data_IF_395222493945
#
_entry.id   IF_395222493945
#
_cell.length_a   1.000
_cell.length_b   1.000
_cell.length_c   1.000
_cell.angle_alpha   90.00
_cell.angle_beta   90.00
_cell.angle_gamma   90.00
#
_symmetry.space_group_name_H-M   'P 1'
#
loop_
_entity.id
_entity.type
_entity.pdbx_description
1 polymer ?
#
# COMPACT_ATOMS: atom_id res chain seq x y z
N UNK A 1 7.15 -28.75 -4.58
CA UNK A 1 7.80 -30.29 -5.56
C UNK A 1 7.96 -31.47 -4.91
N UNK A 2 6.68 -32.45 -5.28
CA UNK A 2 6.82 -33.40 -4.54
C UNK A 2 7.95 -34.18 -5.16
N UNK A 3 8.66 -35.00 -4.26
CA UNK A 3 10.08 -35.93 -4.57
C UNK A 3 9.53 -37.18 -4.29
N UNK A 4 8.97 -38.11 -5.77
CA UNK A 4 9.12 -39.25 -5.59
C UNK A 4 9.69 -40.21 -5.51
N UNK A 5 10.25 -40.50 -4.54
CA UNK A 5 11.77 -41.26 -3.84
C UNK A 5 11.81 -42.96 -4.45
N UNK A 6 10.67 -43.36 -5.21
CA UNK A 6 10.54 -45.08 -4.99
C UNK A 6 9.34 -44.67 -6.64
N UNK A 7 10.02 -44.22 -7.53
CA UNK A 7 9.55 -44.97 -8.85
C UNK A 7 10.62 -45.82 -9.78
N UNK A 8 10.46 -47.52 -9.63
CA UNK A 8 11.19 -47.97 -10.39
C UNK A 8 10.78 -47.95 -11.52
N UNK A 9 11.25 -46.33 -12.22
CA UNK A 9 11.09 -46.32 -13.60
C UNK A 9 12.48 -46.68 -14.28
N UNK A 10 12.28 -48.20 -14.70
CA UNK A 10 13.34 -49.13 -15.76
C UNK A 10 13.86 -48.13 -16.94
N UNK A 11 14.86 -47.64 -16.84
CA UNK A 11 14.73 -46.90 -18.12
C UNK A 11 14.57 -47.46 -19.19
N UNK A 12 14.60 -46.99 -20.17
CA UNK A 12 14.42 -48.05 -21.85
C UNK A 12 15.73 -48.08 -22.36
N UNK A 13 16.74 -47.36 -22.00
CA UNK A 13 18.16 -47.11 -22.28
C UNK A 13 19.02 -47.05 -21.62
N UNK A 14 19.18 -48.57 -20.97
CA UNK A 14 19.75 -49.33 -20.17
C UNK A 14 21.16 -49.56 -20.20
N UNK A 15 21.74 -49.26 -21.73
CA UNK A 15 23.42 -49.17 -21.95
C UNK A 15 23.75 -48.08 -22.85
N UNK A 16 23.67 -47.30 -22.29
CA UNK A 16 24.38 -46.19 -22.31
C UNK A 16 24.68 -45.67 -20.87
N UNK A 17 26.49 -45.10 -20.71
CA UNK A 17 27.00 -44.55 -19.65
C UNK A 17 26.44 -43.36 -18.53
N UNK A 18 26.11 -43.57 -17.38
CA UNK A 18 25.63 -42.99 -16.39
C UNK A 18 26.36 -41.09 -17.25
N UNK A 19 24.91 -40.73 -17.76
CA UNK A 19 24.88 -39.13 -17.67
C UNK A 19 24.94 -38.73 -16.30
N UNK A 20 25.88 -38.10 -15.86
CA UNK A 20 25.87 -37.56 -14.77
C UNK A 20 25.33 -36.56 -14.98
N UNK A 21 23.76 -36.03 -14.90
CA UNK A 21 23.29 -34.39 -15.59
C UNK A 21 23.94 -33.79 -14.11
N UNK A 22 24.86 -33.02 -13.91
CA UNK A 22 25.40 -32.11 -13.19
C UNK A 22 24.10 -31.02 -12.62
N UNK A 23 23.75 -31.29 -11.25
CA UNK A 23 22.53 -30.49 -11.15
C UNK A 23 23.02 -29.23 -11.67
N UNK A 24 22.34 -27.98 -12.13
CA UNK A 24 22.76 -26.63 -12.65
C UNK A 24 23.17 -25.82 -11.25
N UNK A 25 24.13 -25.47 -11.08
CA UNK A 25 24.83 -24.38 -9.69
C UNK A 25 23.95 -23.32 -9.86
N UNK A 26 22.65 -22.50 -8.72
CA UNK A 26 22.34 -21.85 -8.80
C UNK A 26 23.43 -20.04 -8.84
N UNK A 27 23.60 -19.44 -9.44
CA UNK A 27 24.03 -18.48 -8.98
C UNK A 27 24.06 -17.97 -7.75
N UNK A 28 25.02 -17.58 -6.67
CA UNK A 28 24.63 -16.99 -5.45
C UNK A 28 23.73 -15.73 -5.92
N UNK A 29 22.75 -15.24 -5.21
CA UNK A 29 22.18 -13.98 -5.15
C UNK A 29 22.18 -13.02 -4.11
N UNK A 30 22.08 -11.99 -3.90
CA UNK A 30 21.62 -11.09 -2.51
C UNK A 30 20.00 -11.35 -2.05
N UNK A 31 19.96 -11.65 -0.74
CA UNK A 31 18.71 -11.82 -0.54
C UNK A 31 18.14 -10.31 -0.50
N UNK A 32 16.59 -11.28 -0.93
CA UNK A 32 15.80 -10.13 -0.92
C UNK A 32 15.46 -9.64 0.40
N UNK A 33 14.62 -8.17 0.60
CA UNK A 33 14.76 -7.73 2.01
C UNK A 33 12.74 -8.20 2.19
N UNK A 34 12.66 -8.05 3.45
CA UNK A 34 11.27 -8.58 3.72
C UNK A 34 10.38 -8.09 3.24
N UNK A 35 10.60 -6.96 2.69
CA UNK A 35 9.15 -6.35 1.95
C UNK A 35 9.36 -6.66 0.74
N UNK A 36 10.15 -6.61 -0.02
CA UNK A 36 10.36 -7.02 -1.92
C UNK A 36 9.92 -8.65 -1.93
N UNK A 37 9.74 -9.16 -0.46
CA UNK A 37 9.72 -10.85 -0.48
C UNK A 37 7.94 -10.44 -0.44
N UNK A 38 7.45 -9.83 0.63
CA UNK A 38 5.94 -9.77 0.46
C UNK A 38 5.69 -9.24 -0.51
N UNK A 39 6.08 -8.45 -0.63
CA UNK A 39 5.43 -7.95 -2.62
C UNK A 39 5.48 -9.01 -3.65
N UNK A 40 6.53 -9.55 -3.66
CA UNK A 40 6.47 -10.65 -4.78
C UNK A 40 5.53 -11.74 -4.12
N UNK A 41 5.15 -12.34 -3.06
CA UNK A 41 4.46 -12.95 -2.54
C UNK A 41 3.15 -12.57 -3.27
N UNK A 42 2.75 -11.35 -2.64
CA UNK A 42 1.19 -10.99 -3.42
C UNK A 42 0.80 -10.64 -4.85
N UNK A 43 2.22 -10.14 -5.39
CA UNK A 43 2.23 -10.05 -7.05
C UNK A 43 2.12 -11.89 -7.41
N UNK A 44 2.54 -12.45 -7.08
CA UNK A 44 2.00 -14.04 -7.37
C UNK A 44 0.82 -14.64 -6.93
N UNK A 45 0.66 -14.43 -5.57
CA UNK A 45 -0.61 -15.55 -5.03
C UNK A 45 -1.73 -14.68 -4.41
N UNK A 46 -1.92 -12.97 -4.69
CA UNK A 46 -2.65 -11.88 -4.60
C UNK A 46 -2.80 -11.56 -3.19
N UNK A 47 -2.07 -12.04 -2.36
CA UNK A 47 -2.12 -11.89 -1.00
C UNK A 47 -0.61 -12.11 -0.33
N UNK A 48 -0.74 -11.17 0.77
CA UNK A 48 0.24 -11.61 1.89
C UNK A 48 0.45 -12.63 2.63
N UNK A 49 1.41 -13.34 2.39
CA UNK A 49 1.13 -15.26 3.11
C UNK A 49 2.33 -15.05 4.33
N UNK A 50 3.41 -14.36 4.73
CA UNK A 50 4.44 -14.38 5.45
C UNK A 50 4.40 -13.31 6.70
N UNK A 51 3.53 -12.30 6.39
CA UNK A 51 2.84 -11.51 7.56
C UNK A 51 2.64 -10.29 6.17
N UNK A 52 2.25 -8.83 7.17
CA UNK A 52 1.94 -7.65 6.99
C UNK A 52 2.70 -6.26 6.54
N UNK A 53 2.85 -5.88 5.46
CA UNK A 53 4.51 -4.61 5.38
C UNK A 53 3.96 -4.01 6.99
N UNK A 54 2.51 -3.81 6.82
CA UNK A 54 2.18 -2.85 8.46
C UNK A 54 2.37 -3.23 9.83
N UNK A 55 2.82 -4.74 9.88
CA UNK A 55 2.76 -5.56 10.85
C UNK A 55 3.94 -4.60 12.07
N UNK A 56 4.73 -3.65 11.59
CA UNK A 56 5.68 -3.36 12.33
C UNK A 56 5.11 -1.61 12.91
N UNK A 57 4.42 -1.24 12.11
CA UNK A 57 3.25 -0.22 12.63
C UNK A 57 2.10 -0.53 13.20
N UNK A 58 1.69 -2.04 13.52
CA UNK A 58 0.30 -2.41 13.90
C UNK A 58 -0.20 -1.35 15.41
N UNK A 59 0.56 -1.10 16.15
CA UNK A 59 0.48 -0.47 17.33
C UNK A 59 0.38 0.80 17.13
N UNK A 60 1.16 1.72 16.04
CA UNK A 60 1.30 2.79 15.75
C UNK A 60 -0.09 3.25 15.05
N UNK A 61 -0.38 2.80 14.21
CA UNK A 61 -1.92 2.72 13.26
C UNK A 61 -2.98 3.03 13.95
N UNK A 62 -3.24 1.70 15.52
CA UNK A 62 -3.89 1.67 15.87
C UNK A 62 -4.44 2.83 16.82
N UNK A 63 -3.62 3.56 17.47
CA UNK A 63 -3.70 5.12 17.90
C UNK A 63 -3.69 6.20 17.06
N UNK A 64 -3.48 6.10 16.18
CA UNK A 64 -3.36 7.36 14.76
C UNK A 64 -4.52 7.20 14.02
N UNK A 65 -4.94 6.34 13.71
CA UNK A 65 -6.29 6.28 12.39
C UNK A 65 -7.25 6.21 13.94
N UNK A 66 -8.57 6.86 13.09
CA UNK A 66 -9.72 6.93 13.64
C UNK A 66 -10.98 6.09 12.48
N UNK A 67 -10.54 5.75 11.35
CA UNK A 67 -11.52 5.04 10.44
C UNK A 67 -10.84 3.84 9.79
N UNK A 68 -11.27 3.05 9.45
CA UNK A 68 -10.67 1.88 8.25
C UNK A 68 -10.58 2.39 6.95
N UNK A 69 -10.30 1.99 5.68
CA UNK A 69 -10.16 2.54 4.79
C UNK A 69 -11.64 2.01 4.35
N UNK A 70 -12.05 1.39 4.27
CA UNK A 70 -13.43 0.76 3.99
C UNK A 70 -14.39 1.98 4.08
N UNK A 71 -14.53 2.61 5.07
CA UNK A 71 -15.60 3.54 5.62
C UNK A 71 -15.26 4.64 4.87
N UNK A 72 -14.35 4.81 3.76
CA UNK A 72 -14.25 5.78 2.86
C UNK A 72 -15.25 5.48 2.08
N UNK A 73 -15.55 4.43 1.79
CA UNK A 73 -16.29 3.94 0.06
C UNK A 73 -18.14 4.84 0.24
N UNK A 74 -18.14 4.79 1.59
CA UNK A 74 -18.67 5.80 2.21
C UNK A 74 -18.95 7.07 2.70
N UNK A 75 -18.29 7.99 1.84
CA UNK A 75 -18.23 9.33 2.33
C UNK A 75 -19.27 10.16 2.36
N UNK A 76 -20.44 9.86 2.49
CA UNK A 76 -21.27 10.79 2.96
C UNK A 76 -21.98 10.49 4.64
N UNK A 77 -21.41 9.47 5.41
CA UNK A 77 -21.83 9.48 6.41
C UNK A 77 -20.17 10.25 6.98
N UNK A 78 -19.44 10.82 6.41
CA UNK A 78 -17.73 10.90 7.51
C UNK A 78 -17.74 12.60 6.78
N UNK A 79 -19.01 13.17 6.22
CA UNK A 79 -19.38 14.83 5.96
C UNK A 79 -19.04 15.49 7.36
N UNK A 80 -18.52 16.74 7.47
CA UNK A 80 -17.77 17.36 8.29
C UNK A 80 -17.32 16.84 9.87
N UNK A 81 -16.57 15.85 9.34
CA UNK A 81 -15.57 15.01 10.32
C UNK A 81 -13.85 15.09 9.89
N UNK A 82 -13.41 15.25 10.78
CA UNK A 82 -11.86 14.56 10.40
C UNK A 82 -11.60 13.10 10.35
N UNK A 83 -10.60 12.82 9.37
CA UNK A 83 -10.70 11.40 9.27
C UNK A 83 -8.77 11.21 9.25
N UNK A 84 -8.85 10.49 9.82
CA UNK A 84 -7.35 9.25 9.66
C UNK A 84 -6.94 8.45 9.71
N UNK A 85 -6.16 8.11 8.46
CA UNK A 85 -5.90 6.82 7.95
C UNK A 85 -4.66 6.49 8.18
N UNK A 86 -4.11 5.32 7.78
CA UNK A 86 -2.78 4.88 7.59
C UNK A 86 -2.42 3.46 6.83
N UNK A 87 -1.46 3.31 6.21
CA UNK A 87 -1.85 2.03 5.20
C UNK A 87 0.13 2.72 3.99
N UNK A 88 0.29 1.45 4.13
CA UNK A 88 1.54 1.61 2.69
C UNK A 88 0.38 2.49 1.51
N UNK A 89 1.18 3.39 0.77
CA UNK A 89 1.08 3.52 -0.66
C UNK A 89 1.59 2.43 -1.83
N UNK A 90 0.76 1.82 -2.30
CA UNK A 90 0.71 0.98 -3.28
C UNK A 90 1.43 1.48 -5.16
N UNK A 91 0.21 1.88 -6.11
CA UNK A 91 0.28 2.43 -7.03
C UNK A 91 0.73 3.71 -7.64
N UNK A 92 1.32 4.75 -7.50
CA UNK A 92 1.20 5.97 -8.09
C UNK A 92 1.14 6.62 -9.37
N UNK A 93 0.62 7.37 -9.79
CA UNK A 93 0.15 7.64 -10.92
C UNK A 93 0.33 9.48 -11.39
N UNK A 94 1.60 10.09 -11.43
CA UNK A 94 1.85 11.54 -11.36
C UNK A 94 0.86 12.05 -12.83
N UNK A 95 0.07 13.24 -12.86
CA UNK A 95 -0.38 13.45 -13.74
C UNK A 95 -0.62 15.00 -14.01
N UNK A 96 -0.30 15.60 -15.39
CA UNK A 96 -0.59 17.15 -15.75
C UNK A 96 -1.92 17.04 -16.59
N UNK A 97 -2.56 18.09 -15.87
CA UNK A 97 -4.10 18.47 -16.46
C UNK A 97 -3.63 19.47 -18.00
N UNK A 98 -4.66 19.45 -19.03
CA UNK A 98 -4.48 20.37 -19.62
C UNK A 98 -4.21 21.58 -19.44
N UNK A 99 -4.82 22.38 -18.09
CA UNK A 99 -3.91 23.49 -17.27
C UNK A 99 -2.49 23.46 -16.68
N UNK A 100 -2.21 22.70 -17.52
CA UNK A 100 -0.49 22.20 -16.95
C UNK A 100 -0.45 22.55 -15.06
N UNK A 101 -1.15 22.15 -14.30
CA UNK A 101 -1.55 22.12 -13.15
C UNK A 101 -1.44 20.19 -12.91
N UNK A 102 -0.29 20.14 -12.11
CA UNK A 102 -0.16 18.29 -11.62
C UNK A 102 -1.03 17.75 -10.55
N UNK A 103 -1.04 16.72 -10.93
CA UNK A 103 -2.45 16.33 -9.70
C UNK A 103 -1.57 14.60 -9.86
N UNK A 104 -2.04 13.90 -8.75
CA UNK A 104 -1.92 12.20 -8.91
C UNK A 104 -3.26 11.62 -8.50
N UNK A 105 -3.12 10.48 -9.15
CA UNK A 105 -3.98 9.27 -8.51
C UNK A 105 -3.08 8.32 -7.60
N UNK A 106 -3.25 8.06 -6.22
CA UNK A 106 -2.44 7.00 -5.48
C UNK A 106 -3.57 6.04 -4.67
N UNK A 107 -2.65 5.04 -4.66
CA UNK A 107 -3.78 3.47 -3.79
C UNK A 107 -3.09 3.85 -2.49
N UNK A 108 -3.92 4.26 -1.38
CA UNK A 108 -3.40 3.37 0.22
C UNK A 108 -4.13 1.74 0.14
N UNK A 109 -2.79 1.53 1.10
CA UNK A 109 -3.69 -0.11 1.38
C UNK A 109 -3.42 -0.24 3.23
N UNK A 110 -4.31 -0.96 3.91
CA UNK A 110 -4.24 -1.03 4.76
C UNK A 110 -4.10 -2.53 5.38
N UNK A 111 -4.02 -3.14 6.45
CA UNK A 111 -4.47 -4.75 6.53
C UNK A 111 -5.46 -5.31 5.71
N UNK A 112 -6.77 -4.29 5.39
CA UNK A 112 -8.00 -5.49 4.99
C UNK A 112 -8.25 -4.88 3.14
N UNK A 113 -8.41 -4.03 2.99
CA UNK A 113 -8.94 -3.11 2.16
C UNK A 113 -7.48 -2.29 1.37
N UNK A 114 -7.72 -2.02 -0.01
CA UNK A 114 -7.45 -0.62 -0.53
C UNK A 114 -8.40 0.60 -0.84
N UNK A 115 -7.54 1.34 -1.08
CA UNK A 115 -8.82 2.84 -1.55
C UNK A 115 -7.77 3.25 -2.79
N UNK A 116 -7.80 3.97 -4.06
CA UNK A 116 -7.72 4.90 -4.65
C UNK A 116 -8.08 6.45 -3.91
N UNK A 117 -7.07 7.29 -3.99
CA UNK A 117 -7.45 8.18 -3.91
C UNK A 117 -6.85 9.20 -4.73
N UNK A 118 -7.33 10.90 -4.62
CA UNK A 118 -6.87 11.75 -5.69
C UNK A 118 -6.53 12.86 -5.04
N UNK A 119 -5.29 13.52 -5.47
CA UNK A 119 -4.55 14.86 -4.89
C UNK A 119 -4.36 16.43 -6.14
N UNK A 120 -5.10 17.01 -6.07
CA UNK A 120 -5.09 17.92 -6.79
C UNK A 120 -4.46 19.15 -6.45
N UNK A 121 -3.82 20.23 -7.24
CA UNK A 121 -3.59 21.69 -7.15
C UNK A 121 -2.64 21.62 -5.81
N UNK A 122 -2.94 22.66 -5.51
CA UNK A 122 -2.03 22.58 -4.32
C UNK A 122 -1.82 21.84 -2.79
N UNK A 123 -2.65 21.08 -2.68
CA UNK A 123 -2.38 19.81 -2.13
C UNK A 123 -1.50 19.00 -2.64
N UNK A 124 -1.73 18.53 -3.84
CA UNK A 124 -0.47 17.75 -4.91
C UNK A 124 0.93 18.47 -4.64
N UNK A 125 1.15 19.95 -4.76
CA UNK A 125 2.73 20.65 -4.43
C UNK A 125 3.12 20.35 -3.27
N UNK A 126 1.80 20.29 -1.96
CA UNK A 126 2.41 20.30 -1.08
C UNK A 126 3.14 18.85 -0.26
N UNK A 127 2.33 17.79 -0.98
CA UNK A 127 2.26 16.33 -0.80
C UNK A 127 2.86 15.42 -1.45
N UNK A 128 3.15 15.71 -3.19
CA UNK A 128 3.51 14.90 -3.91
C UNK A 128 5.19 14.23 -3.37
N UNK A 129 5.60 14.22 -2.29
CA UNK A 129 7.12 13.87 -1.91
C UNK A 129 6.72 12.57 -1.01
N UNK A 130 5.46 12.66 -0.24
CA UNK A 130 4.92 11.31 0.61
C UNK A 130 4.62 10.58 -0.44
N UNK A 131 4.03 10.55 -2.03
CA UNK A 131 3.71 10.02 -2.94
C UNK A 131 4.39 9.12 -3.86
N UNK A 132 5.20 8.30 -2.96
CA UNK A 132 6.14 7.46 -3.41
C UNK A 132 5.34 6.07 -2.90
N UNK A 133 5.74 5.13 -4.06
CA UNK A 133 5.12 3.55 -4.25
C UNK A 133 6.21 3.21 -2.67
N UNK A 134 5.40 2.23 -1.98
CA UNK A 134 5.81 1.39 -1.13
C UNK A 134 6.47 2.53 0.45
N UNK A 135 5.72 3.59 0.53
CA UNK A 135 5.81 4.19 1.64
C UNK A 135 4.73 4.37 2.64
N UNK A 136 5.27 4.29 3.70
CA UNK A 136 4.36 4.18 4.78
C UNK A 136 3.96 5.34 5.43
N UNK A 137 2.43 5.56 5.28
CA UNK A 137 2.14 7.03 5.40
C UNK A 137 0.88 7.28 6.55
N UNK A 138 0.86 8.19 7.19
CA UNK A 138 -0.45 8.42 8.17
C UNK A 138 -1.14 9.75 7.11
N UNK A 139 -2.40 9.69 6.94
CA UNK A 139 -2.97 11.15 6.36
C UNK A 139 -4.19 11.66 6.97
N UNK A 140 -4.09 12.58 7.43
CA UNK A 140 -5.08 13.84 7.95
C UNK A 140 -5.80 14.19 7.02
N UNK A 141 -7.51 13.73 6.34
CA UNK A 141 -8.15 14.76 5.88
C UNK A 141 -9.54 15.51 6.58
N UNK A 142 -10.24 16.18 6.02
CA UNK A 142 -11.05 16.56 6.14
C UNK A 142 -12.28 16.37 5.04
N UNK A 143 -13.47 15.98 5.71
CA UNK A 143 -14.48 15.53 4.47
C UNK A 143 -15.38 16.46 4.28
N UNK A 144 -15.73 17.32 3.08
CA UNK A 144 -16.55 18.36 3.30
C UNK A 144 -17.71 18.23 2.13
N UNK A 145 -18.89 18.62 2.22
CA UNK A 145 -20.02 18.48 1.60
C UNK A 145 -19.55 18.87 0.11
N UNK A 146 -19.86 18.42 -0.50
CA UNK A 146 -20.10 18.54 -2.53
C UNK A 146 -20.75 20.46 -2.77
N UNK A 147 -20.32 20.35 -3.61
CA UNK A 147 -21.22 21.77 -3.99
C UNK A 147 -22.15 21.64 -4.22
N UNK A 148 -23.25 22.71 -3.83
CA UNK A 148 -25.27 22.51 -3.94
C UNK A 148 -24.74 23.79 -5.34
N UNK A 149 -25.36 22.80 -6.26
CA UNK A 149 -25.94 23.17 -7.32
C UNK A 149 -26.74 24.98 -7.12
N UNK A 150 -26.66 25.75 -7.26
CA UNK A 150 -27.48 26.83 -7.51
C UNK A 150 -28.89 27.05 -7.94
N UNK A 151 -29.21 26.21 -9.11
CA UNK A 151 -30.14 26.21 -10.00
C UNK A 151 -31.18 24.65 -9.38
N UNK A 152 -30.51 23.84 -9.48
CA UNK A 152 -30.99 22.25 -8.99
C UNK A 152 -31.60 22.19 -7.90
N UNK A 153 -30.27 22.98 -6.70
CA UNK A 153 -30.50 22.47 -5.27
C UNK A 153 -29.71 20.93 -4.83
N UNK A 154 -29.02 20.39 -5.78
CA UNK A 154 -28.94 19.34 -5.74
C UNK A 154 -27.26 19.35 -5.03
N UNK A 155 -26.87 18.28 -3.98
CA UNK A 155 -25.46 18.55 -3.63
C UNK A 155 -24.66 17.34 -4.26
N UNK A 156 -23.52 17.99 -4.91
CA UNK A 156 -22.62 16.91 -5.65
C UNK A 156 -22.16 15.91 -4.69
N UNK A 157 -20.98 15.13 -4.92
CA UNK A 157 -20.33 14.27 -4.01
C UNK A 157 -19.16 14.80 -3.16
N UNK A 158 -19.40 14.58 -1.62
CA UNK A 158 -18.63 14.67 -0.92
C UNK A 158 -16.68 15.34 -1.53
N UNK A 159 -16.20 16.20 -0.60
CA UNK A 159 -15.14 16.10 -1.31
C UNK A 159 -14.07 15.96 0.24
N UNK A 160 -12.89 15.49 -0.16
CA UNK A 160 -11.77 15.23 0.58
C UNK A 160 -10.73 16.91 0.55
N UNK A 161 -10.89 17.00 1.87
CA UNK A 161 -9.76 17.96 2.03
C UNK A 161 -8.12 17.38 2.71
N UNK A 162 -7.44 17.19 1.80
CA UNK A 162 -5.96 16.73 2.99
C UNK A 162 -5.92 18.06 3.48
N UNK A 163 -5.26 17.54 5.08
CA UNK A 163 -4.52 18.85 6.22
C UNK A 163 -3.21 18.55 6.11
N UNK A 164 -2.97 17.13 6.45
CA UNK A 164 -1.17 16.76 6.32
C UNK A 164 -0.89 14.99 6.16
N UNK A 165 0.10 15.18 5.98
CA UNK A 165 1.02 13.34 5.91
C UNK A 165 1.77 13.57 6.37
N UNK A 166 2.36 12.45 7.18
CA UNK A 166 3.36 11.95 7.63
C UNK A 166 3.75 10.99 7.63
N UNK A 167 5.13 10.36 7.43
CA UNK A 167 5.64 9.63 7.38
C UNK A 167 5.46 8.33 8.92
N UNK A 168 5.07 7.04 8.96
CA UNK A 168 4.81 6.67 9.99
C UNK A 168 6.19 6.17 10.74
N UNK A 169 7.41 6.57 10.00
CA UNK A 169 8.95 5.99 10.74
C UNK A 169 9.10 7.19 11.35
N UNK A 170 8.69 8.48 11.33
CA UNK A 170 8.69 9.73 11.98
C UNK A 170 7.90 9.48 13.37
N UNK A 171 6.83 9.27 13.41
CA UNK A 171 5.70 8.62 14.28
C UNK A 171 6.42 8.24 15.14
N UNK A 172 7.11 7.20 14.97
CA UNK A 172 7.40 6.21 16.00
C UNK A 172 8.95 7.06 16.85
N UNK A 173 9.15 7.35 16.30
CA UNK A 173 10.61 8.92 17.00
C UNK A 173 10.31 9.52 17.84
N UNK A 174 8.73 9.92 17.52
CA UNK A 174 8.45 11.38 17.91
C UNK A 174 7.57 10.59 19.21
N UNK A 175 6.77 9.25 19.53
CA UNK A 175 6.50 9.05 20.40
C UNK A 175 7.21 8.50 21.96
N UNK A 176 8.61 7.98 21.41
CA UNK A 176 9.40 7.85 22.14
C UNK A 176 10.14 8.91 23.10
N UNK A 177 10.29 9.84 22.87
CA UNK A 177 10.35 10.97 23.48
C UNK A 177 9.29 11.68 24.73
N UNK A 178 7.98 11.37 24.80
CA UNK A 178 7.05 11.56 25.07
C UNK A 178 6.62 10.56 26.79
N UNK A 179 7.61 9.70 26.58
CA UNK A 179 7.41 8.65 27.27
C UNK A 179 8.51 8.88 28.85
N UNK A 180 9.60 9.55 28.46
CA UNK A 180 10.67 9.48 29.29
C UNK A 180 10.07 10.87 29.95
N UNK A 181 9.71 10.39 31.70
CA UNK A 181 9.21 11.12 32.79
C UNK A 181 10.28 10.50 33.23
#
# INVERSE_FOLDING_TARGET
CIRDRNSPQTSLFSDADEIKISEPSFPECDKWSKLDQLKKEKDVVGIYISGHPLDDYFDTLKFLTNIQLNDLKDLRKLIDKEVRIGGIIGEVQHKISKNGKGWATFVIEDYFESYELRIFGENYLKFKHFLIENNFVHIKMYIKEGWKDAETGRIGDPRIQFLSFQQLQDTLGSNTKRISI
#
